data_IF_480711937504
#
_entry.id   IF_480711937504
#
_cell.length_a   1.000
_cell.length_b   1.000
_cell.length_c   1.000
_cell.angle_alpha   90.00
_cell.angle_beta   90.00
_cell.angle_gamma   90.00
#
_symmetry.space_group_name_H-M   'P 1'
#
loop_
_entity.id
_entity.type
_entity.pdbx_description
1 polymer ?
#
# COMPACT_ATOMS: atom_id res chain seq x y z
N UNK A 1 -19.43 1.39 10.30
CA UNK A 1 -19.48 1.04 8.60
C UNK A 1 -18.48 1.92 8.04
N UNK A 2 -18.52 1.32 6.74
CA UNK A 2 -17.47 1.83 5.92
C UNK A 2 -18.67 2.34 4.67
N UNK A 3 -18.37 3.81 4.45
CA UNK A 3 -18.91 4.36 3.08
C UNK A 3 -18.12 4.98 2.53
N UNK A 4 -17.72 4.28 1.16
CA UNK A 4 -17.17 5.23 0.15
C UNK A 4 -18.07 5.55 -1.35
N UNK A 5 -17.45 6.51 -1.62
CA UNK A 5 -18.48 7.63 -2.45
C UNK A 5 -17.13 8.33 -3.53
N UNK A 6 -17.29 7.46 -4.62
CA UNK A 6 -16.95 7.82 -6.21
C UNK A 6 -16.79 9.82 -6.25
N UNK A 7 -16.40 10.77 -6.16
CA UNK A 7 -16.62 12.15 -6.54
C UNK A 7 -16.27 12.54 -7.61
N UNK A 8 -15.41 11.59 -8.34
CA UNK A 8 -14.85 11.67 -10.00
C UNK A 8 -13.72 10.76 -9.82
N UNK A 9 -13.85 10.39 -11.75
CA UNK A 9 -13.04 9.29 -12.00
C UNK A 9 -12.50 10.11 -13.55
N UNK A 10 -11.58 9.52 -13.77
CA UNK A 10 -10.80 10.18 -14.89
C UNK A 10 -11.36 9.58 -15.93
N UNK A 11 -11.94 9.61 -17.29
CA UNK A 11 -12.73 8.52 -18.29
C UNK A 11 -11.51 7.80 -19.18
N UNK A 12 -10.21 8.43 -19.16
CA UNK A 12 -9.50 7.28 -19.93
C UNK A 12 -8.26 6.72 -18.86
N UNK A 13 -8.29 6.94 -17.85
CA UNK A 13 -7.45 6.13 -16.73
C UNK A 13 -8.51 5.60 -15.75
N UNK A 14 -7.67 4.86 -14.40
CA UNK A 14 -8.31 4.85 -12.99
C UNK A 14 -7.98 5.88 -12.26
N UNK A 15 -7.37 6.58 -12.64
CA UNK A 15 -7.25 7.51 -11.51
C UNK A 15 -8.94 8.46 -11.04
N UNK A 16 -8.92 8.77 -9.87
CA UNK A 16 -9.88 8.65 -8.87
C UNK A 16 -9.88 9.36 -7.67
N UNK A 17 -10.85 10.39 -7.42
CA UNK A 17 -11.04 11.01 -6.47
C UNK A 17 -12.14 10.60 -5.53
N UNK A 18 -12.05 9.78 -4.62
CA UNK A 18 -13.14 9.07 -3.45
C UNK A 18 -12.92 10.16 -2.28
N UNK A 19 -14.05 9.84 -1.28
CA UNK A 19 -14.41 10.00 -0.08
C UNK A 19 -14.54 9.01 0.80
N UNK A 20 -13.45 8.67 1.49
CA UNK A 20 -13.80 7.18 2.30
C UNK A 20 -14.21 7.78 3.84
N UNK A 21 -15.11 7.18 4.61
CA UNK A 21 -15.44 7.24 5.82
C UNK A 21 -15.32 6.03 6.38
N UNK A 22 -14.92 5.73 7.67
CA UNK A 22 -14.88 4.41 7.99
C UNK A 22 -14.61 5.39 9.86
N UNK A 23 -16.01 4.48 10.64
CA UNK A 23 -16.07 4.61 12.31
C UNK A 23 -15.60 5.91 12.77
N UNK A 24 -16.14 7.37 11.90
CA UNK A 24 -16.21 8.42 12.11
C UNK A 24 -15.32 9.75 11.64
N UNK A 25 -14.09 8.44 11.19
CA UNK A 25 -13.16 9.06 10.72
C UNK A 25 -13.42 9.07 8.97
N UNK A 26 -12.37 10.31 8.19
CA UNK A 26 -12.96 10.71 6.60
C UNK A 26 -11.54 10.68 6.04
N UNK A 27 -11.28 10.38 5.36
CA UNK A 27 -9.95 10.72 4.25
C UNK A 27 -10.25 10.97 2.82
N UNK A 28 -9.55 11.56 2.11
CA UNK A 28 -9.90 11.63 0.38
C UNK A 28 -8.42 10.67 -0.33
N UNK A 29 -9.17 10.33 -1.65
CA UNK A 29 -7.96 9.22 -1.89
C UNK A 29 -7.82 9.90 -3.89
N UNK A 30 -6.74 9.94 -4.57
CA UNK A 30 -5.82 8.92 -3.59
C UNK A 30 -4.99 9.22 -2.65
N UNK A 31 -4.32 8.58 -1.86
CA UNK A 31 -3.89 9.24 -0.96
C UNK A 31 -2.20 8.12 -0.44
N UNK A 32 -1.60 8.98 0.66
CA UNK A 32 -0.14 8.01 1.09
C UNK A 32 -0.43 7.50 2.31
N UNK A 33 -0.08 6.40 2.63
CA UNK A 33 -0.07 5.65 4.42
C UNK A 33 1.37 5.45 4.49
N UNK A 34 1.51 6.35 5.80
CA UNK A 34 2.63 6.42 6.64
C UNK A 34 2.74 5.16 7.45
N UNK A 35 4.12 4.98 7.25
CA UNK A 35 4.15 3.43 8.64
C UNK A 35 4.41 4.78 9.87
N UNK A 36 3.46 4.52 11.23
CA UNK A 36 3.45 5.08 12.07
C UNK A 36 4.50 4.59 12.83
N UNK A 37 5.58 3.55 12.95
CA UNK A 37 6.70 3.62 13.01
C UNK A 37 8.08 4.39 13.19
N UNK A 38 8.03 5.20 11.85
CA UNK A 38 8.78 6.11 11.16
C UNK A 38 8.37 7.40 11.70
N UNK A 39 6.81 7.88 11.43
CA UNK A 39 6.58 8.90 12.62
C UNK A 39 7.06 9.47 13.58
N UNK A 40 7.46 10.78 13.99
CA UNK A 40 7.83 11.10 15.20
C UNK A 40 6.67 12.28 15.15
N UNK A 41 6.51 12.52 16.59
CA UNK A 41 5.58 13.79 16.99
C UNK A 41 6.18 15.09 16.33
N UNK A 42 7.75 15.18 17.21
CA UNK A 42 8.14 16.30 16.68
C UNK A 42 8.12 16.92 15.26
N UNK A 43 8.21 15.92 14.35
CA UNK A 43 7.78 16.50 12.89
C UNK A 43 6.53 16.93 12.24
N UNK A 44 6.22 17.93 12.04
CA UNK A 44 4.91 18.33 11.40
C UNK A 44 5.39 17.90 9.88
N UNK A 45 4.83 17.15 9.44
CA UNK A 45 4.59 16.98 7.78
C UNK A 45 3.55 18.28 7.44
N UNK A 46 3.82 18.77 5.91
CA UNK A 46 3.04 19.88 5.45
C UNK A 46 2.14 19.50 4.46
N UNK A 47 1.86 18.40 5.47
CA UNK A 47 0.46 17.82 4.54
C UNK A 47 -0.52 17.40 5.89
N UNK A 48 -1.71 17.03 5.22
CA UNK A 48 -2.82 17.26 6.50
C UNK A 48 -3.49 15.81 6.30
N UNK A 49 -3.68 15.42 5.05
CA UNK A 49 -4.77 13.82 4.89
C UNK A 49 -3.67 13.05 4.69
N UNK A 50 -3.78 11.92 5.87
CA UNK A 50 -3.17 10.25 5.37
C UNK A 50 -3.63 9.65 6.25
N UNK A 51 -3.89 8.18 6.07
CA UNK A 51 -3.78 6.86 6.76
C UNK A 51 -2.37 6.31 7.75
N UNK A 52 -2.78 6.37 8.82
CA UNK A 52 -1.59 5.75 9.63
C UNK A 52 -1.41 4.09 9.31
N UNK A 53 -0.45 3.53 9.45
CA UNK A 53 -0.36 2.16 8.82
C UNK A 53 0.86 1.75 9.87
N UNK A 54 0.28 0.46 10.29
CA UNK A 54 1.23 -0.53 11.48
C UNK A 54 1.22 -1.98 10.83
N UNK A 55 2.53 -2.25 10.44
CA UNK A 55 2.62 -3.56 9.44
C UNK A 55 3.50 -4.46 10.39
N UNK A 56 3.47 -5.95 10.41
CA UNK A 56 3.72 -6.83 11.52
C UNK A 56 3.77 -7.84 11.17
N UNK A 57 5.03 -8.55 10.94
CA UNK A 57 5.39 -10.26 10.37
C UNK A 57 5.32 -10.71 11.83
N UNK A 58 4.65 -12.09 11.68
CA UNK A 58 4.17 -12.91 12.50
C UNK A 58 5.25 -14.23 11.95
N UNK A 59 5.93 -14.73 13.03
CA UNK A 59 6.71 -16.54 12.63
C UNK A 59 5.96 -17.26 13.66
N UNK A 60 5.77 -18.95 13.28
CA UNK A 60 4.90 -19.69 13.97
C UNK A 60 5.45 -19.59 15.17
N UNK A 61 6.68 -19.15 15.75
CA UNK A 61 7.23 -19.75 16.95
C UNK A 61 6.59 -18.20 17.73
N UNK A 62 6.34 -16.94 16.89
CA UNK A 62 6.34 -15.69 17.68
C UNK A 62 4.65 -16.21 18.07
N UNK A 63 3.95 -16.82 17.05
CA UNK A 63 2.25 -16.59 17.17
C UNK A 63 2.23 -17.70 18.54
N UNK A 64 2.74 -19.06 18.87
CA UNK A 64 2.97 -20.07 20.09
C UNK A 64 3.15 -19.40 21.05
N UNK A 65 4.48 -18.20 21.30
CA UNK A 65 4.57 -17.25 22.48
C UNK A 65 3.61 -16.53 22.55
N UNK A 66 2.75 -16.03 21.88
CA UNK A 66 1.82 -15.01 21.81
C UNK A 66 0.66 -15.54 22.16
N UNK A 67 0.86 -16.89 21.89
CA UNK A 67 -1.12 -17.41 22.30
C UNK A 67 -0.94 -18.46 23.81
N UNK A 68 0.48 -18.86 24.34
CA UNK A 68 0.78 -19.37 24.97
C UNK A 68 0.69 -18.57 26.17
N UNK A 69 0.58 -17.01 26.30
CA UNK A 69 0.65 -16.37 27.70
C UNK A 69 1.78 -15.58 27.89
N UNK A 70 3.06 -15.96 27.23
CA UNK A 70 4.35 -15.80 27.63
C UNK A 70 4.27 -13.95 28.04
N UNK A 71 4.33 -13.81 28.73
CA UNK A 71 3.65 -12.53 29.70
C UNK A 71 4.53 -11.11 28.53
N UNK A 72 5.77 -11.68 28.64
CA UNK A 72 7.03 -10.65 27.95
C UNK A 72 6.85 -10.34 26.55
N UNK A 73 6.48 -11.50 25.90
CA UNK A 73 6.19 -11.60 24.61
C UNK A 73 5.13 -10.64 23.97
N UNK A 74 3.57 -10.54 24.41
CA UNK A 74 2.77 -9.87 24.25
C UNK A 74 2.78 -8.34 25.15
N UNK A 75 3.52 -8.40 26.15
CA UNK A 75 4.00 -7.20 26.72
C UNK A 75 4.83 -5.95 25.60
N UNK A 76 5.71 -6.90 24.96
CA UNK A 76 6.34 -5.72 23.69
C UNK A 76 5.46 -5.89 22.65
N UNK A 77 4.73 -6.47 22.53
CA UNK A 77 3.90 -6.53 21.25
C UNK A 77 3.20 -5.15 21.34
N UNK A 78 2.33 -5.48 22.77
CA UNK A 78 1.41 -4.43 23.30
C UNK A 78 2.14 -2.77 23.16
N UNK A 79 3.64 -2.69 24.07
CA UNK A 79 4.21 -1.43 24.29
C UNK A 79 4.62 -1.08 21.97
N UNK A 80 4.87 -1.73 21.84
CA UNK A 80 5.06 -1.67 19.95
C UNK A 80 4.12 -0.95 19.32
N UNK A 81 2.95 -1.36 19.70
CA UNK A 81 1.90 -0.80 19.17
C UNK A 81 1.16 0.42 19.55
N UNK A 82 1.13 0.54 21.07
CA UNK A 82 0.98 1.71 22.07
C UNK A 82 1.93 3.05 21.64
N UNK A 83 3.47 2.63 21.59
CA UNK A 83 3.98 3.62 20.90
C UNK A 83 3.43 4.32 19.06
N UNK A 84 3.46 3.44 18.07
CA UNK A 84 2.95 3.41 16.64
C UNK A 84 1.65 4.25 17.31
N UNK A 85 0.65 3.67 17.95
CA UNK A 85 -0.93 4.73 17.90
C UNK A 85 -0.61 6.11 19.09
N UNK A 86 0.56 6.12 19.67
CA UNK A 86 0.68 7.27 20.24
C UNK A 86 1.48 8.24 19.50
N UNK A 87 2.46 8.09 17.92
CA UNK A 87 2.76 8.39 17.13
C UNK A 87 1.42 9.33 16.14
N UNK A 88 0.34 8.91 16.52
CA UNK A 88 -0.53 9.68 15.36
C UNK A 88 -0.85 11.12 15.66
N UNK A 89 -0.71 12.08 14.90
CA UNK A 89 -1.22 13.27 15.19
C UNK A 89 -2.04 13.50 15.30
N UNK A 90 -3.76 13.37 14.76
CA UNK A 90 -4.66 13.26 14.69
C UNK A 90 -5.77 12.34 15.25
N UNK A 91 -6.93 12.59 15.78
CA UNK A 91 -7.92 11.19 16.24
C UNK A 91 -8.43 11.14 14.81
N UNK A 92 -8.85 11.72 14.33
CA UNK A 92 -9.30 11.89 12.82
C UNK A 92 -8.81 10.70 11.93
N UNK A 93 -7.41 10.34 12.15
CA UNK A 93 -6.50 9.82 11.43
C UNK A 93 -7.26 8.18 10.79
N UNK A 94 -7.59 7.88 10.44
CA UNK A 94 -7.58 6.30 9.89
C UNK A 94 -6.42 5.80 10.19
N UNK A 95 -6.54 4.49 10.60
CA UNK A 95 -5.02 3.38 11.10
C UNK A 95 -5.25 2.19 10.24
N UNK A 96 -4.83 1.65 10.05
CA UNK A 96 -4.92 0.39 9.21
C UNK A 96 -3.53 -0.44 10.36
N UNK A 97 -3.71 -2.11 10.37
CA UNK A 97 -2.67 -3.06 10.80
C UNK A 97 -3.15 -3.92 9.61
N UNK A 98 -1.59 -4.18 9.11
CA UNK A 98 -1.47 -5.39 8.41
C UNK A 98 -0.52 -6.36 9.03
N UNK A 99 -1.47 -7.38 9.52
CA UNK A 99 -0.67 -8.62 9.66
C UNK A 99 0.31 -9.26 8.45
N UNK A 100 1.10 -10.09 8.67
CA UNK A 100 1.68 -10.71 7.61
C UNK A 100 2.32 -11.98 8.29
N UNK A 101 2.10 -12.90 7.96
CA UNK A 101 2.29 -14.54 8.08
C UNK A 101 3.91 -15.11 7.76
N UNK A 102 4.68 -15.41 8.18
CA UNK A 102 6.10 -16.23 7.52
C UNK A 102 5.57 -17.86 7.61
N UNK A 103 4.38 -18.24 7.59
CA UNK A 103 4.39 -19.81 7.70
C UNK A 103 2.34 -19.62 6.85
N UNK A 104 2.19 -21.05 6.36
CA UNK A 104 0.63 -21.38 6.41
C UNK A 104 0.29 -21.89 7.58
N UNK A 105 0.54 -22.17 8.77
CA UNK A 105 0.25 -23.28 9.51
C UNK A 105 -0.03 -22.22 10.89
N UNK A 106 -1.25 -21.43 10.76
CA UNK A 106 -2.01 -20.76 11.41
C UNK A 106 -3.08 -21.60 12.43
N UNK A 107 -3.57 -21.59 13.55
CA UNK A 107 -4.40 -22.50 14.17
C UNK A 107 -5.37 -21.27 14.38
N UNK A 108 -6.56 -21.70 15.00
CA UNK A 108 -7.66 -20.95 15.10
C UNK A 108 -7.43 -19.60 16.36
N UNK A 109 -6.57 -20.44 17.26
CA UNK A 109 -6.51 -19.44 18.67
C UNK A 109 -5.15 -18.24 18.10
N UNK A 110 -4.59 -19.00 17.16
CA UNK A 110 -3.90 -17.52 16.77
C UNK A 110 -4.37 -16.80 15.50
N UNK A 111 -5.08 -17.08 14.73
CA UNK A 111 -6.13 -16.01 14.22
C UNK A 111 -6.78 -15.36 15.24
N UNK A 112 -7.13 -15.72 16.14
CA UNK A 112 -8.30 -15.02 17.21
C UNK A 112 -7.18 -13.94 17.61
N UNK A 113 -6.14 -14.53 17.94
CA UNK A 113 -5.27 -13.22 18.47
C UNK A 113 -4.74 -12.33 17.86
N UNK A 114 -4.60 -12.06 16.46
CA UNK A 114 -4.43 -11.53 15.20
C UNK A 114 -5.65 -10.31 15.33
N UNK A 115 -6.69 -11.11 15.17
CA UNK A 115 -8.11 -10.69 15.37
C UNK A 115 -8.40 -9.99 16.18
N UNK A 116 -8.20 -9.68 17.47
CA UNK A 116 -8.15 -9.23 19.06
C UNK A 116 -6.84 -8.10 19.04
N UNK A 117 -6.17 -8.53 18.32
CA UNK A 117 -4.68 -7.09 18.34
C UNK A 117 -5.29 -5.91 17.47
N UNK A 118 -6.02 -6.41 16.71
CA UNK A 118 -6.61 -5.64 15.50
C UNK A 118 -8.14 -4.39 15.71
N UNK A 119 -8.65 -4.98 17.15
CA UNK A 119 -9.71 -4.32 17.90
C UNK A 119 -9.23 -2.59 17.82
N UNK A 120 -8.07 -2.61 18.24
CA UNK A 120 -7.31 -1.07 18.47
C UNK A 120 -7.72 -0.39 17.20
N UNK A 121 -7.60 -0.84 15.59
CA UNK A 121 -7.32 0.11 14.69
C UNK A 121 -8.98 0.10 13.88
N UNK A 122 -8.74 0.61 12.54
CA UNK A 122 -10.05 0.89 12.12
C UNK A 122 -10.71 -0.04 10.82
N UNK A 123 -9.58 -1.25 10.45
CA UNK A 123 -10.48 -2.28 9.77
C UNK A 123 -9.85 -3.98 10.43
N UNK A 124 -10.85 -4.97 9.97
CA UNK A 124 -10.25 -6.14 10.22
C UNK A 124 -9.13 -6.43 8.97
N UNK A 125 -8.08 -6.73 9.39
CA UNK A 125 -7.35 -7.10 7.92
C UNK A 125 -6.89 -9.06 7.66
N UNK A 126 -7.44 -9.72 7.27
CA UNK A 126 -6.48 -11.16 7.16
C UNK A 126 -5.45 -11.05 6.66
N UNK A 127 -4.54 -11.97 7.18
CA UNK A 127 -3.08 -11.80 7.22
C UNK A 127 -2.70 -12.07 6.01
N UNK A 128 -1.75 -11.13 5.22
CA UNK A 128 -1.36 -12.30 4.00
C UNK A 128 0.08 -13.13 4.44
N UNK A 129 0.52 -14.04 3.58
CA UNK A 129 1.56 -15.02 4.00
C UNK A 129 2.64 -14.47 3.13
N UNK A 130 3.68 -14.18 3.85
CA UNK A 130 5.12 -13.74 3.13
C UNK A 130 5.39 -14.66 2.05
N UNK A 131 5.93 -13.87 0.84
CA UNK A 131 6.25 -14.48 -0.73
C UNK A 131 5.23 -15.95 -0.86
N UNK A 132 4.07 -15.46 -0.75
CA UNK A 132 2.81 -16.59 -1.20
C UNK A 132 3.38 -17.42 -2.47
N UNK A 133 3.71 -16.28 -3.56
CA UNK A 133 4.46 -16.14 -5.15
C UNK A 133 5.21 -17.15 -5.08
N UNK A 134 6.17 -17.54 -3.76
CA UNK A 134 7.63 -18.28 -4.32
C UNK A 134 6.97 -20.20 -3.71
N UNK A 135 5.92 -20.01 -2.63
CA UNK A 135 5.87 -21.13 -2.88
C UNK A 135 4.43 -21.70 -2.58
N UNK A 136 3.51 -20.89 -4.32
CA UNK A 136 2.43 -20.88 -5.23
C UNK A 136 2.44 -22.58 -5.42
N UNK A 137 2.43 -23.23 -4.75
CA UNK A 137 1.56 -24.66 -4.77
C UNK A 137 -0.12 -24.52 -4.89
N UNK A 138 -0.72 -25.34 -5.49
CA UNK A 138 -2.19 -25.29 -5.20
C UNK A 138 -2.57 -25.65 -3.79
N UNK A 139 -1.98 -26.66 -3.20
CA UNK A 139 -2.37 -26.94 -1.92
C UNK A 139 -2.15 -25.57 -1.29
N UNK A 140 -0.74 -24.19 -0.50
CA UNK A 140 -0.34 -23.38 -0.58
C UNK A 140 -1.36 -22.77 -0.39
N UNK A 141 -1.94 -22.25 -2.08
CA UNK A 141 -3.25 -21.32 -1.92
C UNK A 141 -4.28 -22.00 -1.69
N UNK A 142 -5.09 -23.00 -1.87
CA UNK A 142 -5.88 -23.41 -0.77
C UNK A 142 -5.61 -23.44 1.14
N UNK A 143 -4.77 -23.97 1.14
CA UNK A 143 -4.56 -23.09 2.90
C UNK A 143 -4.50 -21.92 3.27
N UNK A 144 -3.98 -20.74 2.26
CA UNK A 144 -4.31 -19.24 2.05
C UNK A 144 -5.72 -19.01 2.18
N UNK A 145 -6.43 -19.36 1.38
CA UNK A 145 -7.91 -19.30 1.44
C UNK A 145 -8.60 -19.73 2.78
N UNK A 146 -8.31 -21.02 2.83
CA UNK A 146 -8.44 -21.66 4.46
C UNK A 146 -8.43 -20.73 5.34
N UNK A 147 -7.10 -19.83 5.68
CA UNK A 147 -6.63 -18.89 6.25
C UNK A 147 -7.72 -17.29 6.29
N UNK A 148 -8.10 -17.23 5.33
CA UNK A 148 -9.18 -15.75 4.92
C UNK A 148 -9.93 -16.55 5.72
N UNK A 149 -10.59 -17.57 5.09
CA UNK A 149 -12.14 -17.79 5.24
C UNK A 149 -12.27 -17.64 6.68
N UNK A 150 -11.75 -19.18 7.46
CA UNK A 150 -11.48 -18.93 9.05
C UNK A 150 -11.48 -17.59 9.61
N UNK A 151 -10.64 -16.69 9.18
CA UNK A 151 -10.26 -15.06 9.64
C UNK A 151 -11.60 -14.55 9.54
N UNK A 152 -12.30 -14.36 8.16
CA UNK A 152 -13.46 -13.81 7.87
C UNK A 152 -14.43 -14.63 8.89
N UNK A 153 -15.04 -15.39 9.43
CA UNK A 153 -15.84 -15.73 10.10
C UNK A 153 -16.08 -15.45 11.62
N UNK A 154 -14.31 -15.55 12.10
CA UNK A 154 -14.24 -14.60 13.15
C UNK A 154 -14.06 -13.50 13.31
N UNK A 155 -14.12 -12.67 12.53
CA UNK A 155 -14.10 -11.11 12.36
C UNK A 155 -15.61 -10.67 12.30
N UNK A 156 -16.63 -11.66 11.52
CA UNK A 156 -18.02 -11.26 12.01
C UNK A 156 -18.83 -11.49 12.81
N UNK A 157 -17.84 -12.96 13.58
CA UNK A 157 -18.52 -13.73 15.19
C UNK A 157 -18.25 -12.72 16.16
N UNK A 158 -17.58 -11.53 15.89
CA UNK A 158 -16.97 -10.18 16.64
C UNK A 158 -17.75 -9.15 16.90
N UNK A 159 -17.92 -9.28 18.39
CA UNK A 159 -18.89 -7.96 19.08
C UNK A 159 -18.64 -6.86 18.71
N UNK A 160 -17.38 -6.62 18.14
CA UNK A 160 -17.12 -5.28 17.83
C UNK A 160 -17.16 -5.22 16.22
N UNK A 161 -18.59 -4.45 15.72
CA UNK A 161 -19.14 -4.14 14.28
C UNK A 161 -18.25 -3.46 13.64
N UNK A 162 -16.75 -3.68 12.75
CA UNK A 162 -16.05 -3.04 12.28
C UNK A 162 -15.84 -3.63 10.70
N UNK A 163 -15.26 -2.67 9.91
CA UNK A 163 -15.48 -3.65 8.69
C UNK A 163 -14.18 -4.18 8.36
N UNK A 164 -14.41 -4.94 7.62
CA UNK A 164 -13.11 -5.71 7.09
C UNK A 164 -12.50 -4.96 5.58
N UNK A 165 -11.65 -5.32 5.66
CA UNK A 165 -10.39 -4.67 3.93
C UNK A 165 -9.94 -6.77 3.83
N UNK A 166 -10.77 -6.94 3.10
CA UNK A 166 -9.79 -8.10 2.43
C UNK A 166 -8.30 -8.48 1.92
N UNK A 167 -7.76 -8.81 2.33
CA UNK A 167 -5.91 -9.04 1.73
C UNK A 167 -6.30 -10.13 0.57
N UNK A 168 -5.43 -9.12 -0.84
CA UNK A 168 -5.38 -9.75 -2.05
C UNK A 168 -3.52 -9.80 -2.09
N UNK A 169 -3.01 -10.79 -2.19
CA UNK A 169 -1.25 -11.02 -3.06
C UNK A 169 -1.96 -10.99 -4.22
N UNK A 170 -1.46 -9.94 -5.01
CA UNK A 170 -1.51 -9.52 -5.73
C UNK A 170 -0.81 -10.72 -7.46
N UNK A 171 0.19 -11.50 -6.59
CA UNK A 171 1.11 -12.83 -7.46
C UNK A 171 0.60 -13.86 -7.44
N UNK A 172 -1.11 -13.88 -6.63
CA UNK A 172 -2.06 -14.84 -6.95
C UNK A 172 -2.02 -15.11 -8.66
N UNK A 173 -1.82 -16.48 -9.34
CA UNK A 173 -3.14 -16.31 -10.61
C UNK A 173 -4.36 -15.73 -10.76
N UNK A 174 -4.30 -15.08 -11.67
CA UNK A 174 -5.67 -14.06 -12.32
C UNK A 174 -6.90 -15.40 -11.75
N UNK A 175 -7.29 -16.24 -12.08
CA UNK A 175 -8.57 -16.92 -11.39
C UNK A 175 -8.48 -16.47 -10.11
N UNK A 176 -7.34 -16.86 -9.38
CA UNK A 176 -7.53 -17.38 -7.85
C UNK A 176 -7.61 -16.22 -7.28
N UNK A 177 -7.15 -14.68 -8.12
CA UNK A 177 -7.40 -13.30 -7.55
C UNK A 177 -9.22 -12.96 -7.87
N UNK A 178 -9.68 -13.56 -8.91
CA UNK A 178 -11.34 -13.78 -9.16
C UNK A 178 -12.15 -14.35 -7.62
N UNK A 179 -11.50 -15.75 -7.67
CA UNK A 179 -12.31 -16.44 -6.59
C UNK A 179 -12.59 -16.52 -5.20
N UNK A 180 -11.22 -15.53 -4.70
CA UNK A 180 -10.78 -14.61 -3.46
C UNK A 180 -11.50 -13.37 -3.86
N UNK A 181 -11.79 -13.10 -4.85
CA UNK A 181 -12.87 -11.55 -4.36
C UNK A 181 -14.50 -11.94 -4.38
N UNK A 182 -14.34 -13.22 -5.36
CA UNK A 182 -16.18 -13.23 -5.20
C UNK A 182 -16.26 -13.66 -3.79
N UNK A 183 -15.45 -14.44 -2.96
CA UNK A 183 -15.59 -14.94 -1.65
C UNK A 183 -15.96 -13.45 -0.79
N UNK A 184 -14.83 -12.30 -1.07
CA UNK A 184 -14.92 -11.16 0.11
C UNK A 184 -16.49 -10.48 -0.13
N UNK A 185 -16.73 -10.83 -1.74
CA UNK A 185 -18.03 -9.65 -2.23
C UNK A 185 -19.53 -10.39 -1.71
N UNK A 186 -19.43 -12.00 -1.40
CA UNK A 186 -20.41 -12.50 -0.60
C UNK A 186 -20.35 -11.95 0.69
N UNK A 187 -19.37 -11.38 1.29
CA UNK A 187 -19.30 -11.41 2.98
C UNK A 187 -19.32 -9.36 2.83
N UNK A 188 -20.01 -9.00 1.60
CA UNK A 188 -20.22 -7.55 1.79
C UNK A 188 -19.11 -6.93 1.51
N UNK A 189 -18.24 -7.03 1.19
CA UNK A 189 -16.48 -6.44 1.57
C UNK A 189 -16.24 -5.40 0.83
N UNK A 190 -15.91 -3.97 1.06
CA UNK A 190 -15.48 -3.06 -0.05
C UNK A 190 -14.67 -2.57 -0.27
N UNK A 191 -13.64 -2.63 1.16
CA UNK A 191 -12.40 -2.21 0.88
C UNK A 191 -10.96 -3.57 1.06
N UNK A 192 -10.20 -3.32 0.31
CA UNK A 192 -9.21 -4.07 -0.56
C UNK A 192 -7.43 -3.71 -0.17
N UNK A 193 -7.06 -4.83 0.48
CA UNK A 193 -5.54 -4.63 0.93
C UNK A 193 -4.40 -5.35 -0.47
N UNK A 194 -4.62 -4.72 -1.53
CA UNK A 194 -3.36 -5.51 -2.23
C UNK A 194 -1.81 -5.75 -1.94
N UNK A 195 -1.10 -6.01 -2.07
CA UNK A 195 -0.19 -6.75 -1.47
C UNK A 195 0.79 -7.32 -2.26
N UNK A 196 1.45 -6.31 -2.88
CA UNK A 196 2.62 -6.56 -4.52
C UNK A 196 4.09 -7.21 -4.16
N UNK A 197 3.90 -7.75 -2.79
CA UNK A 197 5.26 -8.74 -2.75
C UNK A 197 6.60 -7.98 -2.95
N UNK A 198 6.56 -6.69 -3.20
CA UNK A 198 7.94 -6.24 -3.86
C UNK A 198 8.09 -6.04 -5.38
N UNK A 199 6.85 -6.30 -6.04
CA UNK A 199 6.66 -5.98 -7.31
C UNK A 199 5.89 -4.41 -7.81
N UNK A 200 6.41 -4.01 -9.05
CA UNK A 200 5.93 -2.96 -9.02
C UNK A 200 4.43 -3.07 -9.73
N UNK A 201 3.68 -2.22 -9.57
CA UNK A 201 1.98 -2.32 -10.08
C UNK A 201 1.76 -2.62 -11.75
N UNK A 202 3.40 -1.76 -12.79
CA UNK A 202 2.86 -2.11 -14.06
C UNK A 202 3.47 -3.33 -14.46
N UNK A 203 3.92 -4.26 -13.52
CA UNK A 203 4.41 -5.71 -13.61
C UNK A 203 3.04 -6.55 -13.89
N UNK A 204 1.94 -5.84 -13.18
CA UNK A 204 0.95 -6.86 -12.87
C UNK A 204 -0.71 -5.97 -12.86
N UNK A 205 -0.38 -5.01 -14.09
CA UNK A 205 -1.28 -3.94 -14.72
C UNK A 205 -2.48 -5.07 -15.21
N UNK A 206 -2.41 -6.23 -15.73
CA UNK A 206 -3.35 -7.39 -15.92
C UNK A 206 -4.63 -7.76 -14.92
N UNK A 207 -3.54 -8.07 -13.54
CA UNK A 207 -4.42 -8.26 -12.32
C UNK A 207 -4.88 -7.27 -12.11
N UNK A 208 -4.36 -6.12 -11.83
CA UNK A 208 -5.29 -4.85 -11.35
C UNK A 208 -6.19 -4.52 -12.30
N UNK A 209 -6.09 -4.61 -13.72
CA UNK A 209 -7.06 -4.47 -14.56
C UNK A 209 -8.49 -5.52 -14.17
N UNK A 210 -8.33 -7.23 -13.92
CA UNK A 210 -9.38 -7.87 -13.51
C UNK A 210 -9.94 -7.60 -12.40
N UNK A 211 -9.10 -6.95 -10.81
CA UNK A 211 -10.00 -6.37 -9.97
C UNK A 211 -10.87 -5.38 -10.41
N UNK A 212 -10.19 -4.28 -11.23
CA UNK A 212 -11.15 -3.10 -11.24
C UNK A 212 -12.30 -4.17 -12.41
N UNK A 213 -12.02 -4.66 -12.91
CA UNK A 213 -13.07 -5.25 -14.00
C UNK A 213 -14.39 -6.06 -13.30
N UNK A 214 -13.69 -6.64 -12.45
CA UNK A 214 -14.35 -7.34 -11.17
C UNK A 214 -15.90 -6.37 -10.46
N UNK A 215 -14.94 -5.20 -9.89
CA UNK A 215 -15.57 -4.34 -9.04
C UNK A 215 -16.58 -3.40 -9.78
N UNK A 216 -16.16 -3.09 -11.06
CA UNK A 216 -17.59 -2.29 -12.00
C UNK A 216 -18.63 -3.84 -12.27
N UNK A 217 -18.38 -4.90 -12.95
CA UNK A 217 -19.14 -5.39 -13.05
C UNK A 217 -20.38 -6.32 -11.77
N UNK A 218 -19.70 -5.78 -10.21
CA UNK A 218 -20.75 -6.17 -9.42
C UNK A 218 -21.32 -4.89 -8.82
N UNK A 219 -21.03 -3.73 -9.74
CA UNK A 219 -21.24 -2.07 -8.96
C UNK A 219 -20.88 -2.02 -7.89
N UNK A 220 -19.50 -2.37 -7.60
CA UNK A 220 -18.69 -1.75 -6.15
C UNK A 220 -17.93 -0.53 -6.29
N UNK A 221 -18.06 0.34 -5.58
CA UNK A 221 -17.62 1.43 -5.01
C UNK A 221 -16.71 0.82 -4.58
N UNK A 222 -15.44 0.59 -4.51
CA UNK A 222 -14.16 0.01 -3.77
C UNK A 222 -12.87 1.02 -3.10
N UNK A 223 -12.31 0.88 -2.43
CA UNK A 223 -11.49 1.49 -1.23
C UNK A 223 -10.04 0.34 -1.71
N UNK A 224 -8.98 0.70 -2.52
CA UNK A 224 -7.75 -0.38 -2.86
C UNK A 224 -6.66 0.24 -2.25
N UNK A 225 -6.41 0.00 -0.81
CA UNK A 225 -5.13 0.11 -0.25
C UNK A 225 -3.98 -1.00 -0.75
N UNK A 226 -2.36 -0.62 -1.01
CA UNK A 226 -1.82 -1.34 -1.35
C UNK A 226 -0.56 -0.99 -0.70
N UNK A 227 0.22 -2.54 -0.14
CA UNK A 227 1.43 -2.83 0.34
C UNK A 227 2.39 -3.53 -0.03
N UNK A 228 3.82 -3.22 0.23
CA UNK A 228 4.46 -3.71 -0.46
C UNK A 228 4.87 -3.54 -2.20
N UNK A 229 4.54 -2.27 -2.40
CA UNK A 229 4.84 -1.83 -3.55
C UNK A 229 5.73 -0.95 -3.76
N UNK A 230 6.77 -2.01 -5.40
CA UNK A 230 8.03 -1.47 -5.18
C UNK A 230 7.89 -0.11 -6.40
N UNK A 231 8.90 0.80 -5.80
CA UNK A 231 9.21 2.29 -6.65
C UNK A 231 9.44 2.03 -8.15
N UNK A 232 10.03 1.06 -8.84
CA UNK A 232 10.59 1.21 -9.72
C UNK A 232 11.73 0.18 -9.59
N UNK A 233 12.36 0.00 -10.92
CA UNK A 233 13.74 -0.59 -11.35
C UNK A 233 14.48 0.32 -11.61
N UNK A 234 16.00 0.73 -10.91
CA UNK A 234 16.85 1.35 -11.50
C UNK A 234 17.51 0.67 -12.57
N UNK A 235 17.66 1.71 -13.73
CA UNK A 235 18.43 1.26 -15.07
C UNK A 235 19.93 1.45 -14.78
N UNK A 236 20.72 0.74 -15.46
CA UNK A 236 22.13 0.37 -14.71
C UNK A 236 22.44 1.93 -15.13
N UNK A 237 22.03 3.05 -16.07
CA UNK A 237 22.88 4.46 -16.50
C UNK A 237 22.28 5.25 -15.86
N UNK A 238 21.27 5.40 -14.97
CA UNK A 238 20.40 6.35 -14.76
C UNK A 238 20.52 6.75 -12.94
N UNK A 239 20.55 7.88 -12.49
CA UNK A 239 20.75 7.93 -11.24
C UNK A 239 18.53 7.94 -10.26
N UNK A 240 18.13 7.96 -12.11
CA UNK A 240 16.64 8.50 -11.06
C UNK A 240 16.02 7.41 -11.78
N UNK A 241 14.59 6.69 -11.09
CA UNK A 241 13.78 5.94 -10.60
C UNK A 241 12.36 6.32 -11.21
N UNK A 242 11.70 6.09 -12.20
CA UNK A 242 10.07 6.52 -12.48
C UNK A 242 9.54 6.14 -11.41
N UNK A 243 8.45 7.38 -10.50
CA UNK A 243 7.83 6.99 -9.55
C UNK A 243 6.88 5.55 -10.08
N UNK A 244 7.09 4.54 -10.25
CA UNK A 244 5.99 3.71 -10.43
C UNK A 244 5.04 3.52 -9.14
N UNK A 245 5.48 3.27 -7.95
CA UNK A 245 4.27 3.26 -6.91
C UNK A 245 3.18 4.40 -7.39
N UNK A 246 4.07 5.47 -6.99
CA UNK A 246 3.22 6.76 -7.52
C UNK A 246 1.84 7.21 -8.40
N UNK A 247 2.80 6.63 -9.83
CA UNK A 247 1.64 6.56 -11.13
C UNK A 247 1.15 5.54 -10.97
N UNK A 248 1.24 4.86 -10.23
CA UNK A 248 -0.40 3.26 -9.78
C UNK A 248 -1.55 3.94 -9.39
N UNK A 249 -1.77 4.94 -9.22
CA UNK A 249 -2.71 5.88 -8.82
C UNK A 249 -3.87 5.67 -10.38
N UNK A 250 -3.16 5.60 -11.00
CA UNK A 250 -3.70 5.78 -12.83
C UNK A 250 -4.10 4.20 -13.14
N UNK A 251 -3.73 3.01 -12.78
CA UNK A 251 -4.11 1.87 -12.33
C UNK A 251 -5.50 1.78 -11.43
N UNK A 252 -5.88 2.79 -10.58
CA UNK A 252 -6.91 2.64 -9.69
C UNK A 252 -6.66 1.98 -8.49
N UNK A 253 -5.27 2.42 -8.08
CA UNK A 253 -4.71 2.08 -6.77
C UNK A 253 -5.09 2.99 -6.15
N UNK A 254 -5.52 3.21 -4.74
CA UNK A 254 -6.65 4.81 -3.82
C UNK A 254 -5.23 5.30 -2.66
N UNK A 255 -4.73 3.96 -2.23
CA UNK A 255 -3.66 4.29 -1.25
C UNK A 255 -2.53 3.61 -1.47
N UNK A 256 -1.51 3.95 -1.18
CA UNK A 256 0.00 3.56 -1.56
C UNK A 256 0.62 3.50 0.17
N UNK A 257 0.98 2.41 0.69
CA UNK A 257 1.58 1.92 1.94
C UNK A 257 2.93 2.07 1.64
N UNK A 258 3.69 1.37 2.74
CA UNK A 258 5.24 1.21 2.59
C UNK A 258 5.44 -0.37 2.16
N UNK A 259 6.78 -0.15 1.16
CA UNK A 259 7.48 -1.78 1.39
C UNK A 259 8.03 -2.10 2.77
N UNK A 260 7.39 -3.07 3.42
CA UNK A 260 7.88 -3.92 4.43
C UNK A 260 9.24 -4.86 4.13
N UNK A 261 9.09 -5.30 2.68
CA UNK A 261 9.68 -6.71 2.10
C UNK A 261 11.55 -5.99 1.99
N UNK A 262 12.35 -6.79 3.01
CA UNK A 262 14.05 -6.43 2.98
C UNK A 262 14.19 -6.44 1.85
N UNK A 263 15.21 -5.24 0.92
CA UNK A 263 15.79 -5.64 -0.23
C UNK A 263 16.18 -7.02 0.17
N UNK A 264 16.07 -7.60 -1.12
CA UNK A 264 17.18 -8.75 -1.20
C UNK A 264 18.90 -8.11 -1.57
N UNK A 265 19.69 -8.49 -0.45
CA UNK A 265 21.23 -8.68 -0.48
C UNK A 265 21.40 -9.42 -1.79
N UNK A 266 21.39 -8.08 -2.83
CA UNK A 266 21.85 -8.67 -3.40
C UNK A 266 23.62 -8.09 -4.15
N UNK A 267 24.10 -8.55 -2.81
CA UNK A 267 25.72 -8.24 -2.30
C UNK A 267 26.45 -6.85 -3.13
N UNK A 268 25.58 -6.10 -3.29
CA UNK A 268 25.94 -4.64 -3.99
C UNK A 268 26.17 -3.85 -2.27
N UNK A 269 27.13 -3.65 -1.98
CA UNK A 269 27.35 -2.70 -0.68
C UNK A 269 26.77 -1.37 -1.21
N UNK A 270 25.36 -0.92 -1.04
CA UNK A 270 25.27 0.37 -1.65
C UNK A 270 26.32 1.26 -0.70
N UNK A 271 26.98 2.30 -1.45
CA UNK A 271 28.18 3.19 -0.54
C UNK A 271 27.20 3.83 0.07
N UNK A 272 27.22 4.05 1.28
CA UNK A 272 25.98 3.82 2.76
C UNK A 272 26.05 5.35 2.53
N UNK A 273 26.49 6.59 1.32
CA UNK A 273 25.86 7.75 1.35
C UNK A 273 24.47 8.14 0.53
N UNK A 274 24.51 7.34 0.12
CA UNK A 274 22.94 7.91 -1.28
C UNK A 274 21.60 7.90 -0.52
N UNK A 275 20.89 8.89 -0.69
CA UNK A 275 19.33 8.72 -0.55
C UNK A 275 18.85 8.57 -1.42
N UNK A 276 17.74 7.86 -1.59
CA UNK A 276 16.53 8.25 -2.80
C UNK A 276 15.37 8.58 -2.47
N UNK A 277 15.57 10.53 -2.76
CA UNK A 277 14.67 11.89 -2.75
C UNK A 277 13.60 11.38 -3.70
N UNK A 278 11.99 11.73 -3.49
CA UNK A 278 10.99 11.78 -4.78
C UNK A 278 10.84 13.13 -5.02
N UNK A 279 10.95 13.40 -6.41
CA UNK A 279 10.96 14.52 -7.13
C UNK A 279 9.79 14.49 -7.61
N UNK A 280 8.88 15.08 -6.76
CA UNK A 280 7.31 15.32 -7.80
C UNK A 280 7.08 15.81 -8.70
N UNK A 281 7.70 16.65 -9.04
CA UNK A 281 7.51 17.40 -10.71
C UNK A 281 8.51 16.83 -11.47
N UNK A 282 9.13 15.85 -11.34
CA UNK A 282 9.74 15.17 -12.51
C UNK A 282 8.94 13.50 -12.30
N UNK A 283 7.97 12.81 -11.51
CA UNK A 283 7.96 11.65 -10.96
C UNK A 283 8.91 10.87 -11.07
N UNK A 284 10.32 11.00 -9.89
CA UNK A 284 11.22 10.18 -10.07
C UNK A 284 11.72 10.31 -9.06
N UNK A 285 11.96 9.15 -8.11
CA UNK A 285 13.18 8.95 -7.15
C UNK A 285 14.74 9.31 -8.09
N UNK A 286 14.93 10.38 -7.14
CA UNK A 286 16.65 10.57 -7.68
C UNK A 286 17.25 9.98 -6.67
N UNK A 287 18.23 9.23 -7.06
CA UNK A 287 19.52 8.71 -6.03
C UNK A 287 20.62 10.26 -6.27
N UNK A 288 20.77 10.56 -4.71
CA UNK A 288 21.66 11.81 -4.42
C UNK A 288 22.39 11.65 -2.99
N UNK A 289 23.79 11.71 -3.82
CA UNK A 289 24.75 11.86 -2.65
C UNK A 289 24.50 13.00 -0.83
N UNK A 290 25.15 12.59 -0.15
CA UNK A 290 24.52 13.53 1.25
C UNK A 290 24.92 14.92 1.05
N UNK A 291 26.31 15.35 -0.15
CA UNK A 291 26.65 16.64 -0.35
C UNK A 291 25.77 17.59 -1.72
N UNK A 292 24.94 16.70 -2.22
CA UNK A 292 23.99 17.20 -3.44
C UNK A 292 22.64 17.06 -2.54
N UNK A 293 22.64 16.46 -1.41
CA UNK A 293 20.61 17.15 -1.23
C UNK A 293 20.34 18.15 -0.66
N UNK A 294 20.99 18.88 -1.01
CA UNK A 294 20.58 20.96 -1.03
C UNK A 294 20.07 21.08 -2.04
N UNK A 295 20.75 20.73 -3.17
CA UNK A 295 20.61 21.32 -4.50
C UNK A 295 19.31 20.72 -5.16
N UNK A 296 18.97 19.66 -4.42
CA UNK A 296 17.65 18.86 -4.89
C UNK A 296 16.42 19.40 -3.76
N UNK A 297 16.49 20.00 -2.05
CA UNK A 297 15.75 20.04 -1.58
C UNK A 297 14.77 21.15 -1.85
N UNK A 298 13.45 20.54 -1.77
CA UNK A 298 12.11 21.42 -1.97
C UNK A 298 11.95 22.49 -0.78
N UNK A 299 11.73 23.74 -1.35
CA UNK A 299 11.00 24.81 -0.43
C UNK A 299 10.32 24.20 0.76
N UNK A 300 9.09 23.58 -0.08
CA UNK A 300 8.05 23.16 0.52
C UNK A 300 8.36 21.63 1.65
N UNK A 301 9.28 21.19 1.64
CA UNK A 301 9.57 20.28 2.88
C UNK A 301 9.38 20.53 4.48
N UNK A 302 8.46 19.65 5.76
CA UNK A 302 8.80 20.27 6.71
C UNK A 302 9.99 19.24 7.35
N UNK A 303 10.23 18.26 7.14
CA UNK A 303 11.88 17.70 7.11
C UNK A 303 12.75 18.07 7.08
N UNK A 304 13.86 18.44 8.24
CA UNK A 304 15.04 19.37 8.27
C UNK A 304 15.90 18.74 7.43
N UNK A 305 16.56 19.26 6.74
CA UNK A 305 17.75 18.85 5.98
C UNK A 305 18.71 18.21 6.57
N UNK A 306 19.51 18.88 7.90
CA UNK A 306 19.90 18.08 9.02
C UNK A 306 19.74 16.90 9.22
N UNK A 307 18.76 16.34 9.01
CA UNK A 307 18.08 15.03 10.09
C UNK A 307 18.52 14.17 8.03
N UNK A 308 18.68 14.56 6.71
CA UNK A 308 18.88 13.95 5.66
C UNK A 308 20.11 13.81 5.58
N UNK A 309 20.97 14.73 6.02
CA UNK A 309 22.69 14.79 6.33
C UNK A 309 23.12 14.17 7.19
N UNK A 310 22.03 13.31 8.77
CA UNK A 310 22.70 13.35 9.42
C UNK A 310 23.86 12.03 9.73
N UNK A 311 24.82 11.94 10.05
CA UNK A 311 25.69 10.82 10.43
C UNK A 311 25.37 9.79 10.27
N UNK A 312 23.93 9.86 11.84
CA UNK A 312 23.44 8.13 12.15
C UNK A 312 22.51 7.95 10.56
N UNK A 313 23.27 6.62 10.28
CA UNK A 313 22.63 5.45 9.09
C UNK A 313 21.11 5.97 9.28
N UNK A 314 20.54 5.04 10.47
CA UNK A 314 19.16 4.74 10.79
C UNK A 314 18.46 6.19 11.40
N UNK A 315 18.95 7.96 11.50
CA UNK A 315 18.22 8.56 11.42
C UNK A 315 17.75 9.40 9.99
N UNK A 316 19.12 8.90 8.90
CA UNK A 316 18.79 9.23 7.88
C UNK A 316 17.95 8.85 7.08
N UNK A 317 18.07 7.14 6.90
CA UNK A 317 16.45 6.56 6.71
C UNK A 317 15.38 7.20 7.12
N UNK A 318 14.83 7.39 8.12
CA UNK A 318 13.82 7.97 8.71
C UNK A 318 13.64 9.02 8.18
N UNK A 319 14.57 9.85 7.85
CA UNK A 319 14.20 11.40 7.19
C UNK A 319 14.12 10.66 6.23
N UNK A 320 14.64 10.06 5.47
CA UNK A 320 14.07 10.01 3.74
C UNK A 320 13.02 9.04 3.78
N UNK A 321 12.52 8.30 4.31
CA UNK A 321 11.08 8.15 4.58
C UNK A 321 10.12 8.93 4.74
N UNK A 322 10.45 10.08 5.72
CA UNK A 322 9.28 10.84 5.97
C UNK A 322 9.49 12.18 5.19
N UNK A 323 10.27 12.57 4.22
CA UNK A 323 10.85 13.38 3.18
C UNK A 323 9.70 12.89 2.30
N UNK A 324 9.69 11.57 1.69
CA UNK A 324 9.07 10.86 0.90
C UNK A 324 8.13 10.66 0.94
N UNK A 325 7.43 10.36 1.85
CA UNK A 325 6.07 10.79 2.69
C UNK A 325 5.33 12.37 2.25
N UNK A 326 5.75 12.94 2.66
CA UNK A 326 5.46 14.52 2.77
C UNK A 326 5.35 14.54 1.51
N UNK A 327 6.11 14.32 0.60
CA UNK A 327 6.34 14.82 -0.88
C UNK A 327 5.44 13.64 -1.14
N UNK A 328 5.00 12.82 -1.95
CA UNK A 328 4.20 12.06 -2.06
C UNK A 328 2.67 12.22 -2.18
N UNK A 329 2.44 13.07 -0.51
CA UNK A 329 1.26 13.54 0.37
C UNK A 329 0.99 14.55 -0.60
N UNK A 330 1.88 15.60 -0.57
CA UNK A 330 1.40 16.97 -1.34
C UNK A 330 1.15 16.24 -3.10
N UNK A 331 1.65 15.52 -3.22
CA UNK A 331 1.64 15.35 -4.75
C UNK A 331 0.06 14.47 -4.92
N UNK A 332 -0.25 13.90 -3.86
CA UNK A 332 -1.72 13.11 -4.66
C UNK A 332 -2.66 14.05 -4.34
N UNK A 333 -2.34 15.14 -3.11
CA UNK A 333 -3.12 16.61 -3.10
C UNK A 333 -3.52 17.14 -4.68
N UNK A 334 -2.31 17.23 -5.40
CA UNK A 334 -1.93 18.06 -6.54
C UNK A 334 -2.65 17.01 -7.31
N UNK A 335 -2.91 15.79 -7.59
CA UNK A 335 -3.46 15.15 -8.36
C UNK A 335 -5.22 14.81 -8.10
N UNK A 336 -5.19 15.22 -6.57
CA UNK A 336 -6.60 15.38 -6.64
C UNK A 336 -7.25 16.63 -7.06
N UNK A 337 -6.28 17.48 -7.42
CA UNK A 337 -6.49 19.08 -8.18
C UNK A 337 -7.12 19.03 -9.45
N UNK A 338 -5.74 18.16 -10.06
CA UNK A 338 -5.70 17.48 -11.57
C UNK A 338 -6.73 16.98 -11.77
N UNK A 339 -7.17 15.97 -11.47
CA UNK A 339 -8.73 15.20 -11.49
C UNK A 339 -9.78 16.27 -11.51
N UNK A 340 -9.93 17.42 -11.23
CA UNK A 340 -10.99 18.42 -11.49
C UNK A 340 -10.46 19.48 -12.98
N UNK A 341 -9.86 18.40 -13.77
CA UNK A 341 -8.86 18.89 -15.07
C UNK A 341 -9.20 17.90 -15.77
N UNK A 342 -7.60 18.26 -15.96
CA UNK A 342 -7.26 16.86 -17.12
C UNK A 342 -5.72 16.42 -16.17
N UNK A 343 -6.03 15.28 -15.56
CA UNK A 343 -5.39 14.63 -14.32
C UNK A 343 -4.02 14.02 -15.64
N UNK A 344 -4.55 13.20 -16.47
CA UNK A 344 -4.02 12.69 -17.83
C UNK A 344 -2.86 13.49 -18.25
N UNK A 345 -2.89 14.55 -18.48
CA UNK A 345 -2.27 15.81 -19.22
C UNK A 345 -1.87 16.22 -18.10
N UNK A 346 -2.03 16.60 -16.70
CA UNK A 346 -0.64 16.74 -15.33
C UNK A 346 0.47 15.85 -15.39
N UNK A 347 -0.22 14.67 -15.19
CA UNK A 347 0.77 13.64 -15.41
C UNK A 347 1.37 13.47 -16.55
N UNK A 348 1.13 13.07 -17.71
CA UNK A 348 2.01 13.51 -18.82
C UNK A 348 2.62 14.23 -19.06
N UNK A 349 3.16 15.48 -18.39
CA UNK A 349 3.92 16.77 -18.41
C UNK A 349 5.10 16.61 -17.56
N UNK A 350 5.24 15.27 -16.71
CA UNK A 350 5.96 14.97 -15.89
C UNK A 350 7.13 14.11 -16.48
N UNK A 351 8.16 14.61 -16.50
CA UNK A 351 9.55 14.66 -17.45
C UNK A 351 9.53 12.92 -17.74
N UNK A 352 9.92 12.31 -16.61
CA UNK A 352 10.27 10.70 -16.62
C UNK A 352 8.71 10.22 -16.77
N UNK A 353 7.60 10.78 -17.22
CA UNK A 353 6.61 9.79 -17.55
C UNK A 353 6.50 9.73 -19.06
N UNK A 354 6.75 11.22 -19.58
CA UNK A 354 6.48 11.80 -20.76
C UNK A 354 7.38 10.93 -21.74
N UNK A 355 8.31 10.28 -21.12
CA UNK A 355 9.61 9.10 -21.77
C UNK A 355 9.60 7.83 -21.53
N UNK A 356 8.16 7.61 -21.09
CA UNK A 356 7.95 6.67 -20.41
C UNK A 356 6.44 5.29 -21.33
N UNK A 357 6.53 4.07 -21.50
CA UNK A 357 5.90 3.31 -22.35
C UNK A 357 4.86 3.28 -20.88
N UNK A 358 4.93 3.65 -19.91
CA UNK A 358 4.05 3.30 -18.41
C UNK A 358 2.40 4.32 -18.99
N UNK A 359 2.69 5.49 -19.47
CA UNK A 359 1.37 6.04 -20.08
C UNK A 359 0.31 5.46 -21.13
N UNK A 360 0.83 4.11 -21.75
CA UNK A 360 0.03 3.65 -22.86
C UNK A 360 -0.18 2.48 -22.05
N UNK A 361 0.30 1.90 -20.54
CA UNK A 361 -0.27 1.21 -20.29
C UNK A 361 -1.41 1.59 -19.07
N UNK A 362 -1.68 3.07 -18.35
CA UNK A 362 -2.45 3.78 -18.12
C UNK A 362 -4.18 3.70 -18.52
N UNK A 363 -3.65 3.62 -19.80
CA UNK A 363 -5.09 4.49 -20.62
C UNK A 363 -5.42 2.75 -21.57
N UNK A 364 -4.81 2.03 -21.67
CA UNK A 364 -5.28 0.81 -22.20
C UNK A 364 -5.67 -0.04 -21.09
N UNK A 365 -5.22 0.08 -19.59
CA UNK A 365 -5.97 -0.92 -18.52
C UNK A 365 -7.39 -0.51 -18.69
N UNK A 366 -7.87 0.76 -18.58
CA UNK A 366 -9.10 1.34 -18.74
C UNK A 366 -9.92 1.53 -20.07
N UNK A 367 -9.46 1.21 -20.98
CA UNK A 367 -9.96 0.47 -22.19
C UNK A 367 -10.03 -1.07 -22.63
N UNK A 368 -9.56 -1.95 -22.08
CA UNK A 368 -10.03 -3.48 -21.19
C UNK A 368 -11.11 -3.55 -20.42
N UNK A 369 -11.81 -2.21 -20.32
CA UNK A 369 -12.95 -2.27 -19.46
C UNK A 369 -14.16 -2.13 -20.62
N UNK A 370 -13.78 -2.04 -22.11
CA UNK A 370 -14.38 -1.43 -22.91
C UNK A 370 -14.90 -2.67 -23.74
N UNK A 371 -14.06 -3.69 -23.72
CA UNK A 371 -13.46 -4.91 -25.05
C UNK A 371 -13.84 -6.32 -24.02
N UNK A 372 -15.12 -6.86 -24.97
CA UNK A 372 -15.23 -8.22 -24.25
C UNK A 372 -13.59 -8.88 -24.47
N UNK A 373 -12.94 -9.57 -23.14
CA UNK A 373 -12.40 -10.21 -22.92
C UNK A 373 -11.69 -11.43 -24.03
N UNK A 374 -13.04 -12.38 -24.33
CA UNK A 374 -12.89 -12.90 -24.93
C UNK A 374 -12.49 -12.56 -26.90
N UNK A 375 -12.96 -11.09 -27.14
CA UNK A 375 -12.76 -10.61 -28.48
C UNK A 375 -10.83 -10.60 -28.34
N UNK A 376 -10.60 -9.81 -27.57
CA UNK A 376 -9.19 -9.35 -27.46
C UNK A 376 -8.16 -10.72 -27.37
N UNK A 377 -8.64 -12.34 -26.53
CA UNK A 377 -7.76 -13.18 -26.99
C UNK A 377 -7.58 -13.54 -28.06
N UNK A 378 -8.86 -13.63 -29.08
CA UNK A 378 -8.70 -13.96 -30.53
C UNK A 378 -7.83 -13.15 -31.30
N UNK A 379 -7.02 -11.74 -30.74
CA UNK A 379 -7.11 -10.99 -31.97
C UNK A 379 -5.23 -10.30 -31.51
N UNK A 380 -4.67 -11.79 -30.27
CA UNK A 380 -3.55 -11.69 -30.32
C UNK A 380 -3.33 -13.38 -31.24
#
# INVERSE_FOLDING_TARGET
>A
MLKIEVVREDEKTFYSHKKVKIRGKSFKTPIKAINLRYFKSDIKLNWEEYVGEVYKTFTKEKLIELVSGKVESRDRLNKDIKRALHNVPSKSTPIIFVPALKTFEVTDSELDFIRDTESVFDFYVPPTVERVHKVATVKDIERYFSIVESFLEKAEGSKQRKPIMGLIPITLPPVKISELLDLYFEHGIKAFCLDFAGRTPFTHYQQISQIQNLLHQKDVDAFIYSVNVNIGKPSKKSSEILAQDVLSFGLGLDAIADNHLGTRDYGVEEKISDLRLFNKDDYAYQKVGLKEVEEIYPEDTAVPLKTLTSQSKKKRMAAQKLFNYEQIGIETERVRIALEEDVLKYVSNKRLVANSSKLKILTKVKQLKSVDLISFLKSL
#
